data_IF_616602901447
#
_entry.id   IF_616602901447
#
_cell.length_a   1.000
_cell.length_b   1.000
_cell.length_c   1.000
_cell.angle_alpha   90.00
_cell.angle_beta   90.00
_cell.angle_gamma   90.00
#
_symmetry.space_group_name_H-M   'P 1'
#
loop_
_entity.id
_entity.type
_entity.pdbx_description
1 polymer ?
#
# COMPACT_ATOMS: atom_id res chain seq x y z
N UNK A 1 11.08 -22.62 -4.52
CA UNK A 1 10.27 -21.96 -3.33
C UNK A 1 10.04 -21.54 -5.09
N UNK A 2 10.77 -20.14 -5.54
CA UNK A 2 9.71 -20.02 -6.94
C UNK A 2 8.84 -21.30 -8.23
N UNK A 3 8.87 -22.46 -7.98
CA UNK A 3 8.61 -23.60 -8.76
C UNK A 3 6.71 -23.65 -7.85
N UNK A 4 6.56 -23.26 -6.61
CA UNK A 4 5.73 -23.48 -5.99
C UNK A 4 4.57 -22.68 -6.65
N UNK A 5 5.37 -21.21 -6.55
CA UNK A 5 4.40 -19.91 -6.85
C UNK A 5 3.62 -19.84 -8.39
N UNK A 6 4.32 -20.78 -8.98
CA UNK A 6 4.18 -21.00 -10.57
C UNK A 6 2.41 -21.87 -10.44
N UNK A 7 2.64 -22.91 -9.51
CA UNK A 7 1.10 -23.28 -9.41
C UNK A 7 0.68 -22.70 -8.80
N UNK A 8 0.41 -21.39 -7.93
CA UNK A 8 -0.60 -20.45 -7.75
C UNK A 8 -0.94 -19.13 -8.35
N UNK A 9 0.24 -18.65 -9.43
CA UNK A 9 -0.28 -17.70 -10.48
C UNK A 9 1.47 -17.88 -11.25
N UNK A 10 1.32 -17.87 -12.40
CA UNK A 10 2.75 -18.03 -13.20
C UNK A 10 3.24 -16.59 -13.32
N UNK A 11 1.97 -15.30 -13.42
CA UNK A 11 2.76 -14.19 -13.24
C UNK A 11 3.31 -13.31 -12.29
N UNK A 12 2.83 -14.21 -11.22
CA UNK A 12 3.49 -14.16 -9.80
C UNK A 12 4.96 -14.81 -9.52
N UNK A 13 5.10 -16.00 -10.18
CA UNK A 13 6.34 -16.51 -10.39
C UNK A 13 7.13 -16.03 -10.80
N UNK A 14 7.06 -15.53 -12.40
CA UNK A 14 7.25 -14.60 -13.00
C UNK A 14 8.24 -13.44 -12.05
N UNK A 15 7.50 -12.49 -11.37
CA UNK A 15 7.79 -11.54 -11.16
C UNK A 15 8.22 -11.70 -10.31
N UNK A 16 9.00 -12.67 -9.08
CA UNK A 16 9.94 -13.14 -8.53
C UNK A 16 11.08 -13.75 -8.88
N UNK A 17 11.11 -14.58 -9.72
CA UNK A 17 12.22 -14.87 -10.45
C UNK A 17 12.99 -13.67 -11.15
N UNK A 18 12.27 -13.07 -12.00
CA UNK A 18 12.94 -12.04 -12.94
C UNK A 18 13.72 -10.93 -11.74
N UNK A 19 13.26 -10.20 -10.67
CA UNK A 19 13.65 -9.82 -8.90
C UNK A 19 14.88 -10.64 -8.58
N UNK A 20 15.12 -12.23 -8.54
CA UNK A 20 15.87 -13.04 -8.37
C UNK A 20 16.78 -13.12 -9.39
N UNK A 21 16.62 -12.75 -10.72
CA UNK A 21 18.31 -13.28 -11.25
C UNK A 21 17.83 -14.03 -12.50
N UNK A 22 16.73 -14.50 -12.25
CA UNK A 22 16.62 -16.35 -13.16
C UNK A 22 15.55 -16.23 -14.22
N UNK A 23 15.57 -16.94 -14.90
CA UNK A 23 13.97 -17.55 -15.88
C UNK A 23 13.32 -18.46 -15.18
N UNK A 24 11.99 -18.65 -15.62
CA UNK A 24 11.53 -19.32 -15.27
C UNK A 24 11.35 -20.90 -16.32
N UNK A 25 11.13 -21.99 -16.18
CA UNK A 25 11.82 -23.26 -17.86
C UNK A 25 10.25 -22.74 -18.41
N UNK A 26 10.30 -23.45 -19.76
CA UNK A 26 9.12 -23.29 -20.41
C UNK A 26 7.88 -24.46 -19.84
N UNK A 27 8.63 -25.16 -18.86
CA UNK A 27 7.25 -26.11 -17.99
C UNK A 27 6.98 -25.63 -17.14
N UNK A 28 7.75 -24.68 -16.30
CA UNK A 28 7.19 -23.91 -15.07
C UNK A 28 5.77 -22.80 -15.80
N UNK A 29 6.05 -22.08 -16.81
CA UNK A 29 5.10 -21.03 -17.26
C UNK A 29 3.73 -22.07 -18.13
N UNK A 30 3.77 -23.03 -18.55
CA UNK A 30 2.32 -23.95 -18.72
C UNK A 30 1.97 -24.89 -17.78
N UNK A 31 2.06 -24.25 -16.42
CA UNK A 31 1.32 -25.42 -15.19
C UNK A 31 0.20 -24.24 -15.01
N UNK A 32 -0.54 -25.43 -15.20
CA UNK A 32 -2.19 -24.63 -15.55
C UNK A 32 -2.54 -24.29 -14.11
N UNK A 33 -3.13 -23.20 -14.18
CA UNK A 33 -3.96 -22.28 -12.79
C UNK A 33 -4.77 -23.56 -12.13
N UNK A 34 -4.26 -23.71 -11.24
CA UNK A 34 -5.97 -24.12 -10.14
C UNK A 34 -7.41 -23.93 -10.48
N UNK A 35 -8.34 -24.10 -10.17
CA UNK A 35 -9.96 -24.10 -10.83
C UNK A 35 -10.33 -23.13 -9.44
N UNK A 36 -11.06 -22.58 -9.89
CA UNK A 36 -11.93 -21.01 -9.24
C UNK A 36 -12.70 -22.07 -7.85
N UNK A 37 -12.47 -21.15 -6.41
CA UNK A 37 -12.97 -22.00 -5.32
C UNK A 37 -14.32 -21.38 -5.72
N UNK A 38 -15.37 -22.13 -5.66
CA UNK A 38 -16.95 -22.46 -5.85
C UNK A 38 -17.15 -21.22 -6.85
N UNK A 39 -16.66 -21.25 -8.04
CA UNK A 39 -17.11 -20.32 -8.91
C UNK A 39 -16.19 -18.87 -8.44
N UNK A 40 -15.63 -18.41 -7.54
CA UNK A 40 -15.31 -17.07 -7.33
C UNK A 40 -13.45 -17.68 -8.15
N UNK A 41 -13.52 -16.47 -9.07
CA UNK A 41 -12.01 -15.89 -9.24
C UNK A 41 -11.33 -15.04 -8.34
N UNK A 42 -12.21 -13.95 -7.61
CA UNK A 42 -11.39 -13.05 -6.74
C UNK A 42 -12.68 -13.02 -5.98
N UNK A 43 -12.43 -11.95 -4.90
CA UNK A 43 -13.31 -11.80 -4.16
C UNK A 43 -12.33 -10.49 -3.47
N UNK A 44 -12.83 -9.11 -3.80
CA UNK A 44 -12.45 -7.50 -3.11
C UNK A 44 -12.89 -7.65 -2.12
N UNK A 45 -13.08 -8.44 -1.14
CA UNK A 45 -13.07 -8.75 0.85
C UNK A 45 -11.75 -9.09 1.17
N UNK A 46 -10.89 -9.58 0.35
CA UNK A 46 -9.67 -9.99 0.02
C UNK A 46 -8.59 -8.99 0.06
N UNK A 47 -8.71 -7.75 -0.51
CA UNK A 47 -7.78 -6.80 -0.83
C UNK A 47 -8.04 -5.63 0.03
N UNK A 48 -6.92 -5.26 0.84
CA UNK A 48 -6.68 -4.21 1.75
C UNK A 48 -7.31 -2.73 1.27
N UNK A 49 -7.12 -2.73 0.32
CA UNK A 49 -7.61 -1.40 -0.60
C UNK A 49 -8.45 -1.75 -1.82
N UNK A 50 -9.53 -2.51 -2.48
CA UNK A 50 -10.12 -2.96 -3.17
C UNK A 50 -11.61 -2.11 -3.06
N UNK A 51 -11.76 -2.09 -1.86
CA UNK A 51 -12.78 -1.29 -1.20
C UNK A 51 -12.62 -0.74 -0.02
N UNK A 52 -12.60 0.66 -0.42
CA UNK A 52 -12.01 1.62 0.61
C UNK A 52 -12.64 1.81 1.73
N UNK A 53 -11.91 1.15 2.89
CA UNK A 53 -12.58 1.50 4.29
C UNK A 53 -11.33 1.68 5.35
N UNK A 54 -11.72 3.13 5.72
CA UNK A 54 -11.12 2.87 6.76
C UNK A 54 -10.75 4.21 7.26
N UNK A 55 -10.77 5.01 8.44
CA UNK A 55 -10.28 6.13 8.69
C UNK A 55 -9.26 6.87 8.98
N UNK A 56 -8.93 7.92 8.79
CA UNK A 56 -7.49 8.51 9.37
C UNK A 56 -7.54 9.52 10.83
N UNK A 57 -8.92 8.97 10.86
CA UNK A 57 -8.62 9.57 12.77
C UNK A 57 -7.33 8.50 13.20
N UNK A 58 -6.67 9.00 14.09
CA UNK A 58 -5.58 8.08 14.89
C UNK A 58 -4.36 8.37 14.01
N UNK A 59 -4.20 8.39 12.81
CA UNK A 59 -3.04 8.27 11.94
C UNK A 59 -2.49 9.77 12.34
N UNK A 60 -1.05 9.87 11.88
CA UNK A 60 0.34 11.35 12.23
C UNK A 60 0.44 11.26 11.18
N UNK A 61 0.16 13.36 11.40
CA UNK A 61 0.95 13.86 9.56
C UNK A 61 1.85 14.96 10.70
N UNK A 62 2.92 14.90 9.71
CA UNK A 62 4.37 15.67 10.11
C UNK A 62 4.05 17.04 9.23
N UNK A 63 4.42 18.20 10.16
CA UNK A 63 4.67 19.55 8.85
C UNK A 63 5.76 19.95 9.26
N UNK A 64 6.50 19.99 8.67
CA UNK A 64 7.39 20.61 7.91
C UNK A 64 7.71 22.46 8.18
N UNK A 65 8.07 23.08 9.24
CA UNK A 65 8.15 24.58 9.75
C UNK A 65 9.79 24.71 8.94
N UNK A 66 9.96 26.20 8.59
CA UNK A 66 11.27 27.07 8.30
C UNK A 66 11.10 28.19 9.30
N UNK A 67 12.04 28.78 9.02
CA UNK A 67 12.21 29.88 10.17
C UNK A 67 11.28 31.36 10.26
N UNK A 68 10.71 31.30 9.19
CA UNK A 68 9.43 32.53 8.73
C UNK A 68 7.89 31.94 8.84
N UNK A 69 7.48 30.59 9.69
CA UNK A 69 5.86 30.07 9.29
C UNK A 69 4.95 30.99 9.47
N UNK A 70 4.14 30.74 8.52
CA UNK A 70 3.13 31.40 7.94
C UNK A 70 1.97 31.32 9.31
N UNK A 71 1.87 31.94 10.41
CA UNK A 71 1.02 31.63 11.03
C UNK A 71 -1.08 31.43 10.78
N UNK A 72 -1.27 31.72 9.61
CA UNK A 72 -2.20 31.99 9.31
C UNK A 72 -2.45 31.00 8.42
N UNK A 73 -1.58 30.48 7.25
CA UNK A 73 -1.42 29.38 7.10
C UNK A 73 -1.91 27.71 7.94
N UNK A 74 -0.71 28.16 9.15
CA UNK A 74 -0.74 26.51 10.34
C UNK A 74 -1.73 26.50 10.97
N UNK A 75 -2.49 27.81 11.25
CA UNK A 75 -3.77 27.89 11.83
C UNK A 75 -5.02 27.11 11.43
N UNK A 76 -5.13 27.23 9.66
CA UNK A 76 -6.26 26.95 8.90
C UNK A 76 -5.50 25.16 8.80
N UNK A 77 -4.47 24.68 8.70
CA UNK A 77 -4.33 23.47 8.81
C UNK A 77 -4.88 22.66 10.24
N UNK A 78 -4.60 23.16 11.29
CA UNK A 78 -4.92 22.98 12.24
C UNK A 78 -6.01 22.85 12.36
N UNK A 79 -7.29 24.11 11.76
CA UNK A 79 -8.65 23.79 11.76
C UNK A 79 -8.73 22.68 11.47
N UNK A 80 -8.71 22.66 10.02
CA UNK A 80 -8.75 21.43 9.40
C UNK A 80 -8.88 20.33 9.89
N UNK A 81 -7.88 19.84 10.77
CA UNK A 81 -7.79 18.40 11.28
C UNK A 81 -8.56 18.41 13.14
N UNK A 82 -8.99 19.69 13.43
CA UNK A 82 -9.96 19.90 14.09
C UNK A 82 -11.69 19.48 13.89
N UNK A 83 -11.67 19.80 12.89
CA UNK A 83 -13.08 19.99 12.53
C UNK A 83 -13.75 18.49 12.29
N UNK A 84 -12.42 17.55 11.33
CA UNK A 84 -12.72 16.53 11.01
C UNK A 84 -11.80 15.68 11.75
N UNK A 85 -12.29 14.15 12.05
CA UNK A 85 -12.02 12.67 12.63
C UNK A 85 -10.72 12.71 12.53
N UNK A 86 -9.57 13.59 12.19
CA UNK A 86 -8.23 13.40 11.56
C UNK A 86 -7.13 13.15 12.60
N UNK A 87 -6.01 12.69 12.02
CA UNK A 87 -4.81 12.79 12.54
C UNK A 87 -3.79 13.50 13.62
N UNK A 88 -2.66 12.60 14.39
CA UNK A 88 -2.33 14.11 15.17
C UNK A 88 -0.96 14.33 14.85
N UNK A 89 -0.89 15.46 15.65
CA UNK A 89 0.52 16.26 14.61
C UNK A 89 1.46 16.45 15.78
N UNK A 90 2.76 16.21 14.66
CA UNK A 90 4.59 16.05 15.37
C UNK A 90 5.09 17.50 14.23
N UNK A 91 4.96 18.35 14.85
CA UNK A 91 5.85 19.31 13.70
C UNK A 91 7.52 18.78 14.28
N UNK A 92 8.28 19.14 13.30
CA UNK A 92 9.15 18.73 12.98
C UNK A 92 10.11 20.23 12.45
N UNK A 93 11.48 20.61 13.34
CA UNK A 93 11.98 21.78 13.05
C UNK A 93 12.72 21.14 11.99
N UNK A 94 13.11 22.04 11.18
CA UNK A 94 14.50 21.97 10.45
C UNK A 94 15.88 22.41 10.67
N UNK A 95 16.29 21.81 11.86
CA UNK A 95 17.47 23.13 12.45
C UNK A 95 18.46 22.96 11.12
N UNK A 96 18.75 24.86 10.75
CA UNK A 96 19.76 25.57 9.50
C UNK A 96 21.30 25.31 10.17
#
# INVERSE_FOLDING_TARGET
MVDQLAHIDVTLAQGVAHNLGFALTHEQTQIAPPPDVNGLKKDPALSLYAVPDGDVKGRVVAILLNDKVNAAELLTIFAGFKSQRRPRKTALFTDG
#
